data_IF_805810671996
#
_entry.id   IF_805810671996
#
_cell.length_a   1.000
_cell.length_b   1.000
_cell.length_c   1.000
_cell.angle_alpha   90.00
_cell.angle_beta   90.00
_cell.angle_gamma   90.00
#
_symmetry.space_group_name_H-M   'P 1'
#
loop_
_entity.id
_entity.type
_entity.pdbx_description
1 polymer ?
#
# COMPACT_ATOMS: atom_id res chain seq x y z
N UNK A 1 -22.90 -33.30 -46.47
CA UNK A 1 -23.03 -33.98 -45.19
C UNK A 1 -23.18 -33.54 -44.02
N UNK A 2 -24.51 -33.09 -43.68
CA UNK A 2 -25.62 -34.01 -42.77
C UNK A 2 -24.98 -34.78 -41.74
N UNK A 3 -24.85 -34.23 -40.56
CA UNK A 3 -26.49 -34.46 -39.58
C UNK A 3 -26.38 -33.49 -38.13
N UNK A 4 -26.88 -32.31 -37.75
CA UNK A 4 -28.49 -32.34 -36.72
C UNK A 4 -28.47 -32.96 -35.72
N UNK A 5 -29.30 -31.53 -35.03
CA UNK A 5 -28.99 -31.40 -33.16
C UNK A 5 -29.91 -32.47 -33.21
N UNK A 6 -29.72 -32.87 -31.43
CA UNK A 6 -30.64 -33.55 -30.58
C UNK A 6 -30.42 -32.62 -29.39
N UNK A 7 -31.22 -31.93 -28.62
CA UNK A 7 -31.91 -30.93 -27.39
C UNK A 7 -32.65 -32.21 -26.78
N UNK A 8 -31.87 -32.11 -25.29
CA UNK A 8 -32.70 -32.61 -24.24
C UNK A 8 -33.23 -31.92 -22.63
N UNK A 9 -34.43 -31.31 -22.66
CA UNK A 9 -34.32 -30.73 -21.49
C UNK A 9 -34.71 -31.53 -20.40
N UNK A 10 -34.61 -31.68 -18.82
CA UNK A 10 -35.50 -32.01 -18.43
C UNK A 10 -35.76 -30.88 -17.23
N UNK A 11 -37.05 -30.77 -17.06
CA UNK A 11 -37.69 -30.08 -16.19
C UNK A 11 -38.18 -30.99 -15.27
N UNK A 12 -38.05 -30.13 -13.86
CA UNK A 12 -38.81 -30.69 -12.35
C UNK A 12 -39.26 -29.46 -11.64
N UNK A 13 -40.09 -29.56 -11.39
CA UNK A 13 -40.84 -28.41 -10.67
C UNK A 13 -41.46 -28.52 -9.32
N UNK A 14 -41.35 -27.71 -8.39
CA UNK A 14 -41.78 -27.46 -7.08
C UNK A 14 -41.73 -28.47 -6.04
N UNK A 15 -40.99 -28.17 -4.98
CA UNK A 15 -41.96 -27.87 -3.78
C UNK A 15 -41.43 -26.72 -2.91
N UNK A 16 -42.21 -25.63 -2.53
CA UNK A 16 -41.89 -24.29 -1.59
C UNK A 16 -42.24 -24.75 -0.19
N UNK A 17 -41.25 -24.04 0.25
CA UNK A 17 -41.51 -24.00 1.98
C UNK A 17 -40.98 -22.83 2.89
N UNK A 18 -42.46 -22.43 3.25
CA UNK A 18 -41.81 -21.02 4.08
C UNK A 18 -41.71 -21.28 5.32
N UNK A 19 -41.36 -19.85 5.73
CA UNK A 19 -40.38 -19.64 6.96
C UNK A 19 -41.07 -19.96 8.17
N UNK A 20 -40.62 -20.53 9.14
CA UNK A 20 -41.05 -19.99 10.43
C UNK A 20 -40.23 -19.46 12.00
N UNK A 21 -40.51 -18.83 12.88
CA UNK A 21 -40.21 -17.75 13.31
C UNK A 21 -38.94 -17.94 14.37
N UNK A 22 -38.62 -16.89 15.38
CA UNK A 22 -37.46 -17.04 16.03
C UNK A 22 -37.89 -17.31 17.31
N UNK A 23 -37.25 -17.94 18.19
CA UNK A 23 -37.52 -18.67 19.70
C UNK A 23 -36.91 -17.40 20.70
N UNK A 24 -37.91 -16.91 21.32
CA UNK A 24 -37.74 -15.81 22.55
C UNK A 24 -37.69 -17.27 23.32
N UNK A 25 -36.51 -16.92 24.48
CA UNK A 25 -36.18 -17.34 25.65
C UNK A 25 -35.88 -16.36 26.44
N UNK A 26 -37.17 -16.05 27.61
CA UNK A 26 -37.57 -15.06 28.28
C UNK A 26 -37.41 -15.84 30.06
N UNK A 27 -36.46 -15.51 30.67
CA UNK A 27 -36.54 -15.80 32.29
C UNK A 27 -36.52 -14.81 33.21
N UNK A 28 -37.68 -14.45 33.21
CA UNK A 28 -38.50 -13.59 34.14
C UNK A 28 -37.97 -14.29 35.66
N UNK A 29 -37.34 -13.66 36.39
CA UNK A 29 -37.68 -13.62 38.15
C UNK A 29 -38.16 -12.27 38.94
N UNK A 30 -39.14 -12.63 39.47
CA UNK A 30 -40.28 -11.57 40.07
C UNK A 30 -39.41 -10.67 41.42
N UNK A 31 -40.01 -9.41 41.24
CA UNK A 31 -40.63 -8.72 42.79
C UNK A 31 -39.18 -8.89 43.83
N UNK A 32 -38.73 -7.73 44.93
CA UNK A 32 -40.39 -6.77 44.62
C UNK A 32 -39.58 -4.92 44.91
N UNK A 33 -40.45 -4.29 44.99
CA UNK A 33 -39.61 -2.84 45.34
C UNK A 33 -40.04 -2.45 46.73
N UNK A 34 -39.40 -1.50 47.75
CA UNK A 34 -39.63 -1.08 48.39
C UNK A 34 -39.07 0.43 48.49
N UNK A 35 -40.41 1.29 49.11
CA UNK A 35 -40.36 2.48 49.13
C UNK A 35 -39.62 3.44 50.19
N UNK A 36 -38.71 3.89 50.16
CA UNK A 36 -38.37 4.87 51.01
C UNK A 36 -37.41 6.63 50.37
N UNK A 37 -37.83 7.21 51.07
CA UNK A 37 -37.64 8.58 50.17
C UNK A 37 -36.94 9.81 51.63
N UNK A 38 -36.17 10.52 50.84
CA UNK A 38 -35.61 11.53 51.06
C UNK A 38 -34.12 11.77 51.56
N UNK A 39 -33.16 12.68 51.82
CA UNK A 39 -33.59 14.15 50.80
C UNK A 39 -31.65 14.32 50.32
N UNK A 40 -31.68 15.20 49.34
CA UNK A 40 -30.53 15.28 48.93
C UNK A 40 -29.71 16.61 49.74
N UNK A 41 -28.64 15.88 49.33
CA UNK A 41 -27.20 16.97 49.75
C UNK A 41 -26.26 17.07 48.65
N UNK A 42 -26.15 18.49 48.39
CA UNK A 42 -25.18 18.72 47.32
C UNK A 42 -23.71 18.76 47.92
N UNK A 43 -22.26 18.14 47.50
CA UNK A 43 -21.04 17.74 47.99
C UNK A 43 -20.96 18.15 46.59
N UNK A 44 -20.36 19.62 46.34
CA UNK A 44 -19.99 20.17 45.12
C UNK A 44 -18.26 19.60 45.47
N UNK A 45 -17.64 18.41 44.30
CA UNK A 45 -16.28 18.26 44.29
C UNK A 45 -15.63 18.86 43.50
N UNK A 46 -14.23 19.49 43.12
CA UNK A 46 -13.65 19.84 42.14
C UNK A 46 -13.66 18.74 41.10
N UNK A 47 -13.77 19.01 39.70
CA UNK A 47 -13.48 18.48 38.58
C UNK A 47 -11.86 18.27 38.26
N UNK A 48 -11.45 17.31 38.72
CA UNK A 48 -10.15 17.28 38.44
C UNK A 48 -9.97 16.74 36.91
N UNK A 49 -9.81 17.47 35.70
CA UNK A 49 -9.95 17.23 34.38
C UNK A 49 -8.72 16.63 34.55
N UNK A 50 -8.57 14.76 34.71
CA UNK A 50 -7.43 14.10 33.80
C UNK A 50 -7.24 14.19 32.91
N UNK A 51 -6.56 15.08 32.02
CA UNK A 51 -5.79 15.36 30.58
C UNK A 51 -5.75 13.63 30.34
N UNK A 52 -6.35 13.39 29.23
CA UNK A 52 -6.11 11.95 28.81
C UNK A 52 -4.51 12.07 28.56
N UNK A 53 -3.54 10.96 29.33
CA UNK A 53 -2.34 10.82 29.12
C UNK A 53 -2.50 10.13 28.08
N UNK A 54 -1.76 11.09 26.83
CA UNK A 54 -1.46 11.06 25.75
C UNK A 54 -0.03 10.29 25.59
N UNK A 55 0.44 8.88 26.17
CA UNK A 55 1.83 8.81 26.35
C UNK A 55 1.72 8.40 24.94
N UNK A 56 2.28 9.04 23.93
CA UNK A 56 2.92 9.00 22.74
C UNK A 56 3.75 8.03 23.06
N UNK A 57 3.88 6.72 22.69
CA UNK A 57 4.64 5.50 22.79
C UNK A 57 5.74 6.37 21.82
N UNK A 58 6.61 6.66 21.88
CA UNK A 58 7.58 6.92 20.95
C UNK A 58 7.81 5.65 19.91
N UNK A 59 7.66 5.08 19.21
CA UNK A 59 7.46 3.91 18.50
C UNK A 59 9.32 4.01 18.37
N UNK A 60 9.81 3.08 19.28
CA UNK A 60 11.19 2.60 19.21
C UNK A 60 10.99 1.59 18.09
N UNK A 61 11.38 2.78 16.64
CA UNK A 61 12.15 2.64 15.46
C UNK A 61 13.16 1.44 15.82
N UNK A 62 13.65 0.61 15.95
CA UNK A 62 14.66 0.30 16.13
C UNK A 62 15.37 0.06 14.60
N UNK A 63 16.22 1.64 14.32
CA UNK A 63 16.69 1.58 13.05
C UNK A 63 18.24 1.09 12.70
N UNK A 64 18.35 0.16 12.03
CA UNK A 64 19.57 -0.07 11.98
C UNK A 64 20.16 1.33 10.97
N UNK A 65 20.90 1.65 11.80
CA UNK A 65 22.00 2.49 10.57
C UNK A 65 23.09 1.52 9.49
N UNK A 66 22.67 0.38 9.29
CA UNK A 66 23.34 -0.28 8.76
C UNK A 66 23.12 0.24 7.58
N UNK A 67 24.47 1.04 6.29
CA UNK A 67 23.60 1.68 5.05
C UNK A 67 23.32 0.36 4.20
N UNK A 68 22.51 1.13 3.66
CA UNK A 68 21.95 0.18 2.38
C UNK A 68 23.05 -0.54 1.34
N UNK A 69 22.48 -2.05 0.97
CA UNK A 69 23.75 -2.75 0.05
C UNK A 69 24.97 -3.27 0.85
N UNK A 70 25.19 -2.86 2.04
CA UNK A 70 25.70 -3.69 3.09
C UNK A 70 25.88 -4.99 3.40
N UNK A 71 26.54 -5.78 3.50
CA UNK A 71 26.39 -7.42 4.06
C UNK A 71 25.70 -7.70 5.24
N UNK A 72 25.25 -6.53 5.98
CA UNK A 72 24.72 -6.39 7.04
C UNK A 72 23.02 -6.36 6.81
N UNK A 73 22.87 -5.11 5.81
CA UNK A 73 21.50 -5.05 5.43
C UNK A 73 21.20 -5.99 4.62
N UNK A 74 22.01 -7.01 3.71
CA UNK A 74 21.35 -7.99 2.77
C UNK A 74 21.23 -9.09 4.12
N UNK A 75 21.99 -9.31 5.37
CA UNK A 75 21.98 -10.26 6.27
C UNK A 75 20.17 -9.91 6.90
N UNK A 76 20.26 -8.74 7.50
CA UNK A 76 18.69 -8.54 7.82
C UNK A 76 17.81 -8.76 7.14
N UNK A 77 17.58 -8.75 5.70
CA UNK A 77 16.53 -8.82 4.98
C UNK A 77 16.25 -10.42 4.77
N UNK A 78 16.95 -11.13 4.40
CA UNK A 78 16.91 -12.45 4.52
C UNK A 78 15.79 -12.98 5.23
N UNK A 79 16.02 -12.43 6.12
CA UNK A 79 14.88 -12.92 7.54
C UNK A 79 13.56 -12.26 7.45
N UNK A 80 13.00 -11.43 6.64
CA UNK A 80 12.19 -10.74 6.86
C UNK A 80 11.62 -10.31 5.15
N UNK A 81 10.43 -10.28 4.89
CA UNK A 81 9.56 -9.82 3.92
C UNK A 81 9.59 -8.53 3.59
N UNK A 82 10.19 -8.17 2.38
CA UNK A 82 10.72 -6.67 2.38
C UNK A 82 9.57 -5.98 1.15
N UNK A 83 8.94 -4.61 1.77
CA UNK A 83 8.15 -3.73 1.16
C UNK A 83 8.28 -3.87 -0.20
N UNK A 84 9.60 -4.26 -0.96
CA UNK A 84 9.94 -4.08 -2.29
C UNK A 84 9.33 -5.15 -3.29
N UNK A 85 9.08 -6.65 -2.19
CA UNK A 85 8.43 -7.58 -2.46
C UNK A 85 7.11 -8.11 -2.90
N UNK A 86 6.57 -6.61 -2.19
CA UNK A 86 5.19 -7.25 -1.68
C UNK A 86 3.75 -7.46 -2.78
N UNK A 87 4.63 -6.60 -3.78
CA UNK A 87 3.55 -7.21 -5.26
C UNK A 87 3.35 -8.36 -5.51
N UNK A 88 4.96 -8.89 -5.03
CA UNK A 88 5.50 -10.37 -5.97
C UNK A 88 4.58 -11.20 -4.78
N UNK A 89 4.33 -11.46 -3.63
CA UNK A 89 4.12 -11.58 -2.61
C UNK A 89 2.56 -12.13 -2.49
N UNK A 90 1.75 -10.89 -3.46
CA UNK A 90 1.00 -10.31 -3.32
C UNK A 90 0.06 -11.47 -4.80
N UNK A 91 1.04 -12.12 -6.06
CA UNK A 91 0.58 -12.61 -6.52
C UNK A 91 0.63 -11.48 -7.98
N UNK A 92 0.88 -10.37 -8.40
CA UNK A 92 0.54 -9.69 -8.94
C UNK A 92 1.12 -9.66 -10.14
N UNK A 93 2.02 -10.79 -10.60
CA UNK A 93 3.17 -11.22 -11.50
C UNK A 93 2.53 -12.22 -12.30
N UNK A 94 2.47 -12.68 -13.39
CA UNK A 94 2.05 -14.27 -13.78
C UNK A 94 3.42 -15.13 -13.80
N UNK A 95 3.18 -15.70 -13.86
CA UNK A 95 3.87 -17.22 -13.64
C UNK A 95 4.12 -18.01 -12.42
N UNK A 96 5.36 -17.79 -12.36
CA UNK A 96 6.10 -18.35 -10.94
C UNK A 96 6.39 -17.69 -9.50
N UNK A 97 6.38 -16.44 -10.22
CA UNK A 97 7.12 -15.30 -9.63
C UNK A 97 6.84 -15.30 -7.82
N UNK A 98 5.50 -15.49 -7.58
CA UNK A 98 4.96 -15.88 -6.37
C UNK A 98 5.81 -17.19 -5.83
N UNK A 99 6.34 -18.31 -6.61
CA UNK A 99 6.77 -19.39 -6.12
C UNK A 99 8.44 -19.38 -5.76
N UNK A 100 8.97 -18.17 -6.69
CA UNK A 100 10.12 -17.87 -6.56
C UNK A 100 10.82 -17.17 -5.80
N UNK A 101 9.82 -16.33 -4.82
CA UNK A 101 9.97 -15.69 -4.07
C UNK A 101 10.11 -16.23 -2.81
N UNK A 102 9.31 -17.05 -2.92
CA UNK A 102 9.26 -18.46 -1.61
C UNK A 102 10.08 -19.04 -1.54
N UNK A 103 11.00 -19.69 -2.88
CA UNK A 103 12.10 -20.07 -2.90
C UNK A 103 13.16 -19.42 -2.50
N UNK A 104 13.29 -18.30 -2.80
CA UNK A 104 14.12 -17.36 -2.40
C UNK A 104 14.36 -17.04 -0.97
N UNK A 105 12.89 -17.04 -0.26
CA UNK A 105 12.72 -16.93 1.47
C UNK A 105 13.25 -18.17 1.89
N UNK A 106 12.98 -19.62 1.52
CA UNK A 106 12.83 -20.35 2.56
C UNK A 106 14.42 -21.38 1.82
N UNK A 107 14.88 -21.24 1.05
CA UNK A 107 16.67 -21.81 0.40
C UNK A 107 17.43 -20.55 0.48
N UNK A 108 18.70 -21.49 0.36
CA UNK A 108 19.82 -20.76 0.20
C UNK A 108 19.90 -20.07 -1.04
N UNK A 109 20.39 -18.62 -1.25
CA UNK A 109 20.55 -18.08 -2.64
C UNK A 109 21.47 -18.87 -3.19
N UNK A 110 20.73 -19.36 -4.63
CA UNK A 110 21.67 -20.10 -5.72
C UNK A 110 22.02 -18.53 -6.50
N UNK A 111 23.86 -18.50 -6.40
CA UNK A 111 24.40 -17.65 -7.10
C UNK A 111 23.88 -17.47 -8.55
N UNK A 112 23.50 -17.86 -9.26
CA UNK A 112 23.11 -18.12 -10.86
C UNK A 112 21.65 -17.80 -11.40
N UNK A 113 20.85 -16.98 -10.34
CA UNK A 113 19.28 -17.09 -10.57
C UNK A 113 18.92 -15.92 -11.20
N UNK A 114 19.61 -14.86 -10.61
CA UNK A 114 19.32 -13.60 -11.88
C UNK A 114 19.82 -13.12 -13.02
N UNK A 115 18.61 -12.90 -13.87
CA UNK A 115 19.20 -12.54 -15.47
C UNK A 115 20.15 -11.55 -15.50
N UNK A 116 20.57 -11.46 -16.63
CA UNK A 116 21.63 -10.44 -17.72
C UNK A 116 20.44 -9.38 -17.60
N UNK A 117 19.17 -9.04 -17.52
CA UNK A 117 18.63 -7.79 -17.98
C UNK A 117 18.20 -7.18 -16.84
N UNK A 118 17.59 -8.37 -15.72
CA UNK A 118 17.54 -7.82 -14.36
C UNK A 118 18.54 -7.39 -13.65
N UNK A 119 20.15 -7.91 -13.51
CA UNK A 119 21.17 -7.58 -12.97
C UNK A 119 21.47 -6.18 -13.52
N UNK A 120 21.49 -5.59 -14.81
CA UNK A 120 21.75 -4.52 -15.93
C UNK A 120 20.21 -3.17 -15.17
N UNK A 121 18.86 -4.29 -14.99
CA UNK A 121 18.39 -3.00 -14.55
C UNK A 121 18.25 -2.49 -13.00
N UNK A 122 19.46 -3.41 -11.79
CA UNK A 122 19.13 -3.11 -10.80
C UNK A 122 20.32 -2.34 -10.43
N UNK A 123 21.97 -2.49 -11.36
CA UNK A 123 23.12 -1.38 -11.79
C UNK A 123 22.77 -0.45 -12.11
N UNK A 124 21.76 0.11 -13.13
CA UNK A 124 21.35 0.99 -13.75
C UNK A 124 20.23 2.03 -12.44
N UNK A 125 19.36 1.72 -11.21
CA UNK A 125 19.05 1.91 -10.71
C UNK A 125 20.18 2.37 -9.51
N UNK A 126 20.87 1.58 -9.27
CA UNK A 126 21.79 1.54 -8.19
C UNK A 126 22.94 3.39 -8.13
N UNK A 127 23.22 3.01 -9.96
CA UNK A 127 24.13 4.19 -10.64
C UNK A 127 23.36 5.97 -10.34
N UNK A 128 22.01 5.65 -10.66
CA UNK A 128 21.47 6.83 -10.69
C UNK A 128 20.72 7.04 -9.20
N UNK A 129 20.48 6.57 -8.29
CA UNK A 129 19.69 6.69 -7.38
C UNK A 129 19.98 8.30 -6.48
N UNK A 130 21.48 8.31 -6.18
CA UNK A 130 22.07 9.35 -5.65
C UNK A 130 21.54 10.67 -6.67
N UNK A 131 21.71 10.84 -7.89
CA UNK A 131 21.47 12.04 -8.67
C UNK A 131 20.23 12.16 -8.32
N UNK A 132 19.14 10.97 -8.86
CA UNK A 132 17.74 11.14 -8.46
C UNK A 132 17.47 11.88 -7.17
N UNK A 133 18.32 11.29 -5.82
CA UNK A 133 17.96 12.45 -4.66
C UNK A 133 18.18 13.85 -4.99
N UNK A 134 19.68 14.22 -5.42
CA UNK A 134 19.88 15.37 -5.40
C UNK A 134 18.96 16.32 -6.50
N UNK A 135 18.60 15.49 -7.84
CA UNK A 135 17.36 16.27 -8.50
C UNK A 135 16.02 16.28 -7.91
N UNK A 136 15.68 15.21 -6.90
CA UNK A 136 14.27 15.79 -5.97
C UNK A 136 14.83 16.54 -5.32
N UNK A 137 16.07 16.98 -4.43
CA UNK A 137 16.14 18.34 -3.43
C UNK A 137 16.01 19.19 -4.17
N UNK A 138 16.94 19.44 -5.02
CA UNK A 138 16.77 20.57 -6.00
C UNK A 138 15.15 21.32 -6.47
N UNK A 139 14.94 20.16 -7.16
CA UNK A 139 13.09 20.78 -7.11
C UNK A 139 12.26 21.12 -6.34
N UNK A 140 12.28 20.37 -4.93
CA UNK A 140 11.24 20.61 -4.04
C UNK A 140 11.82 21.16 -2.80
N UNK A 141 12.91 21.58 -2.61
CA UNK A 141 13.75 22.41 -1.90
C UNK A 141 13.83 22.26 -0.36
N UNK A 142 13.63 20.26 -0.34
CA UNK A 142 13.40 19.43 0.77
C UNK A 142 14.19 19.04 1.33
N UNK A 143 15.08 18.78 2.31
CA UNK A 143 15.79 18.28 2.89
C UNK A 143 15.82 16.63 2.75
N UNK A 144 16.53 15.43 2.57
CA UNK A 144 16.65 13.56 2.64
C UNK A 144 17.31 13.69 3.24
N UNK A 145 16.76 12.55 4.21
CA UNK A 145 17.78 11.67 5.21
C UNK A 145 17.82 10.80 4.59
N UNK A 146 18.73 9.75 5.11
CA UNK A 146 19.36 8.43 4.49
C UNK A 146 18.45 7.49 6.41
N UNK A 147 17.74 6.29 5.68
CA UNK A 147 18.04 4.96 6.30
C UNK A 147 17.92 4.25 5.59
N UNK A 148 19.06 3.26 6.31
CA UNK A 148 18.83 1.87 5.85
C UNK A 148 18.28 0.44 5.69
N UNK A 149 17.61 0.39 6.67
CA UNK A 149 16.69 -0.48 6.77
C UNK A 149 15.82 -0.20 8.25
N UNK A 150 14.50 -0.56 8.40
CA UNK A 150 13.28 -0.67 9.33
C UNK A 150 12.68 -1.73 9.36
N UNK A 151 12.67 -2.53 10.32
CA UNK A 151 11.80 -3.38 10.93
C UNK A 151 10.54 -3.02 11.56
N UNK A 152 9.46 -3.08 11.35
CA UNK A 152 8.02 -2.79 11.96
C UNK A 152 8.50 -3.16 13.57
N UNK A 153 7.64 -1.62 13.88
CA UNK A 153 8.39 -1.69 15.63
C UNK A 153 7.30 -2.72 16.42
N UNK A 154 6.29 -3.53 16.11
CA UNK A 154 5.62 -4.30 16.62
C UNK A 154 6.12 -5.67 16.50
N UNK A 155 6.21 -5.94 17.40
CA UNK A 155 6.78 -7.62 17.85
C UNK A 155 6.22 -8.73 16.71
N UNK A 156 4.89 -8.70 16.74
CA UNK A 156 4.24 -9.40 15.98
C UNK A 156 3.83 -9.61 14.37
N UNK A 157 4.95 -7.89 13.85
CA UNK A 157 4.97 -8.07 12.67
C UNK A 157 6.52 -7.47 12.50
N UNK A 158 7.65 -8.19 12.87
CA UNK A 158 8.75 -7.76 13.31
C UNK A 158 9.61 -8.75 11.98
N UNK A 159 8.45 -9.74 11.22
CA UNK A 159 8.84 -10.72 10.00
C UNK A 159 8.79 -9.63 9.12
N UNK A 160 8.35 -8.13 9.13
CA UNK A 160 7.90 -7.29 7.53
C UNK A 160 8.90 -6.21 7.79
N UNK A 161 10.09 -5.47 6.79
CA UNK A 161 10.89 -4.44 6.57
C UNK A 161 10.83 -4.32 5.88
N UNK A 162 11.31 -2.85 5.46
CA UNK A 162 11.36 -1.31 4.34
C UNK A 162 12.40 -1.11 4.83
N UNK A 163 13.09 -0.92 3.45
CA UNK A 163 14.17 0.18 2.94
C UNK A 163 13.64 1.56 2.14
N UNK A 164 13.19 2.93 2.58
CA UNK A 164 12.94 3.91 1.70
C UNK A 164 14.23 4.01 1.64
N UNK A 165 14.64 4.69 0.32
CA UNK A 165 15.32 5.63 -0.39
C UNK A 165 15.66 7.18 0.32
N UNK A 166 14.58 7.49 0.99
CA UNK A 166 14.93 8.82 1.85
C UNK A 166 13.78 9.17 2.86
N UNK A 167 13.99 9.95 3.81
CA UNK A 167 13.37 10.51 4.86
C UNK A 167 13.28 12.21 4.54
N UNK A 168 11.70 12.47 4.44
CA UNK A 168 11.27 14.15 4.21
C UNK A 168 10.72 14.75 5.67
N UNK A 169 11.50 15.73 6.16
CA UNK A 169 11.21 16.06 7.50
C UNK A 169 11.43 15.38 8.50
N UNK A 170 11.03 15.87 9.79
CA UNK A 170 10.61 15.70 11.25
C UNK A 170 9.36 14.43 11.67
N UNK A 171 9.40 13.66 12.17
CA UNK A 171 8.53 12.97 12.33
C UNK A 171 7.32 13.52 13.15
N UNK A 172 6.35 13.35 13.91
CA UNK A 172 5.25 12.93 12.75
C UNK A 172 4.73 13.05 11.57
N UNK A 173 5.33 14.63 11.37
CA UNK A 173 4.45 15.29 9.86
C UNK A 173 5.30 14.71 8.91
N UNK A 174 6.43 14.48 9.14
CA UNK A 174 7.34 13.91 8.21
C UNK A 174 6.56 12.17 7.36
N UNK A 175 7.56 12.59 5.70
CA UNK A 175 6.65 11.57 4.78
C UNK A 175 8.26 10.57 4.29
N UNK A 176 8.10 9.68 3.67
CA UNK A 176 9.43 9.15 3.10
C UNK A 176 9.24 9.45 0.95
N UNK A 177 10.79 9.40 1.21
CA UNK A 177 11.06 9.50 -0.27
C UNK A 177 11.33 8.50 -1.01
N UNK A 178 10.69 7.76 -2.03
CA UNK A 178 10.76 6.25 -2.76
C UNK A 178 11.12 6.87 -4.55
N UNK A 179 12.12 6.54 -4.61
CA UNK A 179 13.16 6.55 -5.99
C UNK A 179 13.02 5.20 -7.11
N UNK A 180 12.56 6.01 -7.90
CA UNK A 180 12.82 5.08 -9.10
C UNK A 180 13.49 5.41 -10.53
N UNK A 181 14.27 4.64 -10.80
CA UNK A 181 15.14 4.99 -11.87
C UNK A 181 15.13 3.78 -13.13
N UNK A 182 13.55 4.13 -14.21
CA UNK A 182 13.12 3.09 -14.97
C UNK A 182 14.36 2.60 -15.99
N UNK A 183 14.53 1.31 -15.95
CA UNK A 183 15.60 1.02 -17.14
C UNK A 183 14.96 0.70 -18.51
N UNK A 184 14.05 1.23 -18.42
CA UNK A 184 12.95 0.98 -20.09
C UNK A 184 12.93 -0.50 -20.73
N UNK A 185 13.23 -1.32 -20.21
CA UNK A 185 13.46 -2.74 -21.19
C UNK A 185 14.43 -2.65 -21.91
N UNK A 186 15.66 -1.99 -21.67
CA UNK A 186 17.60 -1.62 -21.78
C UNK A 186 17.87 -0.89 -22.67
N UNK A 187 16.13 0.44 -22.64
CA UNK A 187 16.65 1.54 -23.05
C UNK A 187 16.17 3.04 -22.12
N UNK A 188 16.90 3.27 -21.76
CA UNK A 188 16.77 4.12 -20.30
C UNK A 188 16.69 5.77 -21.09
N UNK A 189 17.50 5.44 -22.42
CA UNK A 189 17.75 6.87 -23.40
C UNK A 189 16.50 6.87 -23.70
N UNK A 190 15.65 6.23 -24.11
CA UNK A 190 14.02 6.12 -24.46
C UNK A 190 12.82 6.39 -23.40
N UNK A 191 13.63 6.20 -21.83
CA UNK A 191 11.86 6.38 -20.49
C UNK A 191 11.99 7.71 -20.86
N UNK A 192 10.47 7.90 -20.47
CA UNK A 192 9.99 9.12 -19.83
C UNK A 192 9.18 8.90 -18.50
N UNK A 193 9.24 10.06 -18.10
CA UNK A 193 8.42 10.16 -16.32
C UNK A 193 7.23 9.78 -16.55
N UNK A 194 6.61 8.71 -15.44
CA UNK A 194 5.06 8.28 -15.41
C UNK A 194 4.58 9.69 -15.91
N UNK A 195 3.03 9.04 -16.59
CA UNK A 195 2.03 9.85 -16.37
C UNK A 195 0.98 9.64 -15.74
N UNK A 196 1.00 8.43 -14.86
CA UNK A 196 0.34 8.15 -13.77
C UNK A 196 0.93 7.27 -13.17
N UNK A 197 1.30 6.90 -11.43
CA UNK A 197 1.31 5.96 -10.87
C UNK A 197 1.37 4.58 -11.30
N UNK A 198 2.37 3.98 -11.27
CA UNK A 198 2.49 2.77 -12.02
C UNK A 198 1.61 1.64 -10.71
N UNK A 199 0.41 1.09 -10.67
CA UNK A 199 -0.22 0.82 -9.83
C UNK A 199 0.89 -0.45 -8.79
N UNK A 200 1.30 -1.31 -9.13
CA UNK A 200 2.46 -2.34 -8.57
C UNK A 200 3.46 -1.85 -7.65
N UNK A 201 3.53 -0.53 -7.70
CA UNK A 201 4.42 -0.03 -6.32
C UNK A 201 3.36 0.27 -5.57
N UNK A 202 1.59 0.77 -5.51
CA UNK A 202 1.41 0.86 -4.34
C UNK A 202 1.22 -0.16 -2.91
N UNK A 203 1.57 -1.57 -3.38
CA UNK A 203 1.71 -2.62 -2.29
C UNK A 203 3.14 -1.99 -1.36
N UNK A 204 4.12 -1.44 -1.51
CA UNK A 204 5.43 -1.06 -0.99
C UNK A 204 5.21 0.00 -0.72
N UNK A 205 5.01 1.07 -1.15
CA UNK A 205 4.25 2.20 -0.62
C UNK A 205 3.64 2.29 0.49
N UNK A 206 2.82 1.60 0.55
CA UNK A 206 1.84 1.63 1.74
C UNK A 206 2.10 0.71 2.79
N UNK A 207 3.39 0.03 2.32
CA UNK A 207 3.85 -1.39 3.37
C UNK A 207 5.37 -0.43 4.34
N UNK A 208 5.69 0.38 3.66
CA UNK A 208 6.29 1.65 4.20
C UNK A 208 5.86 2.41 5.17
N UNK A 209 4.59 3.04 4.54
CA UNK A 209 4.14 3.92 5.77
C UNK A 209 3.81 2.93 7.16
N UNK A 210 3.21 2.10 6.53
CA UNK A 210 2.85 0.90 8.24
C UNK A 210 3.93 1.21 8.67
N UNK A 211 5.24 0.16 8.13
CA UNK A 211 6.07 -0.13 8.92
C UNK A 211 7.61 0.98 9.61
N UNK A 212 7.56 1.94 9.01
CA UNK A 212 7.33 3.19 9.73
C UNK A 212 6.75 4.15 10.43
N UNK A 213 5.64 3.81 10.39
CA UNK A 213 4.42 4.80 10.92
C UNK A 213 4.60 6.33 10.38
N UNK A 214 4.44 6.61 9.10
CA UNK A 214 4.42 7.46 8.43
C UNK A 214 3.07 7.68 7.14
N UNK A 215 2.46 8.74 7.20
CA UNK A 215 0.75 8.85 6.99
C UNK A 215 1.42 9.26 4.95
N UNK A 216 2.49 9.39 4.96
CA UNK A 216 2.33 10.12 3.47
C UNK A 216 4.07 9.55 2.52
N UNK A 217 3.97 9.06 1.05
CA UNK A 217 5.05 8.73 0.79
C UNK A 217 5.23 9.82 -0.86
N UNK A 218 6.45 10.25 -0.99
CA UNK A 218 6.77 10.46 -2.43
C UNK A 218 6.76 9.57 -3.31
N UNK A 219 6.87 9.25 -3.67
CA UNK A 219 6.67 7.94 -5.34
C UNK A 219 7.60 9.35 -6.34
N UNK A 220 8.80 9.27 -6.64
CA UNK A 220 10.01 9.87 -7.15
C UNK A 220 9.93 9.10 -8.31
N UNK A 221 9.88 9.23 -9.75
CA UNK A 221 10.18 8.72 -11.20
C UNK A 221 11.46 9.72 -11.55
N UNK A 222 12.37 9.32 -12.22
CA UNK A 222 13.81 10.02 -12.11
C UNK A 222 13.73 9.23 -13.63
N UNK A 223 13.98 9.85 -15.13
CA UNK A 223 14.53 9.92 -16.32
C UNK A 223 15.29 10.62 -16.62
N UNK A 224 16.34 10.41 -18.05
CA UNK A 224 17.03 10.96 -18.22
C UNK A 224 16.32 12.00 -19.49
N UNK A 225 14.92 11.82 -19.34
CA UNK A 225 14.04 12.79 -20.29
C UNK A 225 13.30 13.60 -19.34
N UNK A 226 13.26 13.58 -18.00
CA UNK A 226 12.44 14.45 -17.01
C UNK A 226 12.40 13.55 -16.08
N UNK A 227 11.45 13.82 -15.02
CA UNK A 227 11.20 13.67 -13.56
C UNK A 227 9.43 13.65 -13.23
N UNK A 228 9.00 13.03 -12.04
CA UNK A 228 7.80 13.20 -11.51
C UNK A 228 7.83 12.91 -10.31
N UNK A 229 7.09 13.43 -9.22
CA UNK A 229 6.73 13.24 -7.94
C UNK A 229 5.22 12.88 -7.91
N UNK A 230 4.80 11.47 -7.97
CA UNK A 230 3.32 11.17 -6.95
C UNK A 230 3.39 11.20 -5.48
N UNK A 231 2.07 11.97 -4.82
CA UNK A 231 1.90 12.16 -3.37
C UNK A 231 0.90 10.74 -3.10
N UNK A 232 1.38 9.97 -2.10
CA UNK A 232 0.84 8.79 -1.92
C UNK A 232 0.31 9.21 -0.24
N UNK A 233 -0.94 8.69 -0.05
CA UNK A 233 -1.24 8.81 1.56
C UNK A 233 -1.65 7.71 2.06
N UNK A 234 -1.24 7.16 2.83
CA UNK A 234 -1.51 5.93 3.79
C UNK A 234 -3.22 5.85 3.43
N UNK A 235 -3.22 4.51 3.67
CA UNK A 235 -4.60 3.77 3.08
C UNK A 235 -5.12 2.79 4.20
N UNK A 236 -5.30 2.71 5.23
CA UNK A 236 -5.42 1.68 6.63
C UNK A 236 -6.12 0.11 6.12
N UNK A 237 -7.39 -0.03 5.19
CA UNK A 237 -7.74 -0.83 4.55
C UNK A 237 -7.46 -0.91 3.20
N UNK A 238 -6.65 -0.32 3.00
CA UNK A 238 -5.74 -0.96 1.59
C UNK A 238 -4.68 -2.24 2.38
N UNK A 239 -4.03 -1.78 3.78
CA UNK A 239 -2.98 -2.18 4.67
C UNK A 239 -3.67 -3.54 5.06
N UNK A 240 -4.67 -3.42 5.61
CA UNK A 240 -5.41 -4.55 5.67
C UNK A 240 -5.60 -5.77 5.25
N UNK A 241 -6.23 -5.25 3.79
CA UNK A 241 -6.53 -6.47 3.22
C UNK A 241 -5.04 -6.87 2.53
N UNK A 242 -4.56 -6.56 2.13
CA UNK A 242 -2.76 -7.02 1.64
C UNK A 242 -2.33 -7.06 2.91
N UNK A 243 -1.97 -6.85 3.83
CA UNK A 243 -1.13 -7.72 5.09
C UNK A 243 -1.89 -8.90 5.27
N UNK A 244 -3.23 -9.43 5.64
CA UNK A 244 -3.97 -10.48 5.25
C UNK A 244 -3.34 -12.02 4.58
N UNK A 245 -3.03 -11.15 3.35
CA UNK A 245 -2.57 -11.89 2.28
C UNK A 245 -0.66 -12.42 2.43
N UNK A 246 -0.26 -11.15 2.73
CA UNK A 246 1.48 -11.37 2.93
C UNK A 246 1.46 -12.02 4.37
N UNK A 247 0.83 -12.09 5.56
CA UNK A 247 0.46 -12.93 6.45
C UNK A 247 0.54 -14.69 6.19
N UNK A 248 -0.34 -14.69 4.81
CA UNK A 248 -0.60 -16.59 4.65
C UNK A 248 0.88 -16.46 3.86
N UNK A 249 1.19 -15.61 3.01
CA UNK A 249 2.68 -15.80 2.20
C UNK A 249 3.72 -16.44 3.18
N UNK A 250 4.25 -15.48 4.20
CA UNK A 250 4.72 -15.57 5.34
C UNK A 250 4.95 -16.93 6.39
N UNK A 251 3.27 -17.05 7.25
CA UNK A 251 3.89 -18.54 8.28
C UNK A 251 2.66 -19.36 7.68
N UNK A 252 1.62 -19.14 6.54
CA UNK A 252 1.82 -20.41 6.23
C UNK A 252 2.33 -21.53 4.94
N UNK A 253 3.10 -20.63 4.43
CA UNK A 253 4.30 -20.83 3.07
C UNK A 253 5.66 -20.87 3.76
N UNK A 254 6.25 -19.56 3.77
CA UNK A 254 7.66 -19.33 4.51
C UNK A 254 8.04 -20.40 5.77
N UNK A 255 7.23 -19.81 6.69
CA UNK A 255 7.76 -20.34 8.15
C UNK A 255 7.92 -21.67 8.14
N UNK A 256 6.99 -22.41 8.40
CA UNK A 256 6.71 -24.19 8.07
C UNK A 256 7.58 -24.95 7.08
N UNK A 257 7.59 -23.91 6.03
CA UNK A 257 8.77 -24.52 5.07
C UNK A 257 10.54 -24.70 5.40
N UNK A 258 10.64 -23.53 6.16
CA UNK A 258 12.07 -23.09 6.72
C UNK A 258 11.83 -24.43 8.17
N UNK A 259 10.79 -24.76 8.93
CA UNK A 259 11.06 -25.65 9.90
C UNK A 259 11.04 -27.12 9.65
N UNK A 260 10.58 -27.28 8.30
CA UNK A 260 11.05 -28.69 7.92
C UNK A 260 12.40 -29.04 7.17
N UNK A 261 12.69 -28.16 6.47
CA UNK A 261 14.26 -28.03 6.70
C UNK A 261 15.21 -28.41 7.52
N UNK A 262 14.48 -27.24 8.53
CA UNK A 262 15.83 -27.50 9.67
C UNK A 262 15.44 -29.04 10.04
N UNK A 263 14.46 -29.76 10.14
CA UNK A 263 14.45 -31.41 10.54
C UNK A 263 15.39 -32.24 9.72
N UNK A 264 15.42 -31.56 8.20
CA UNK A 264 15.82 -32.34 7.32
C UNK A 264 15.22 -32.86 6.09
N UNK A 265 13.77 -32.57 6.57
CA UNK A 265 12.61 -32.96 5.59
C UNK A 265 12.14 -32.01 4.41
N UNK A 266 13.51 -31.77 3.30
CA UNK A 266 13.21 -31.39 2.36
C UNK A 266 11.87 -31.40 1.32
N UNK A 267 11.47 -32.71 1.13
CA UNK A 267 10.52 -33.18 0.36
C UNK A 267 9.12 -32.71 0.79
N UNK A 268 8.81 -32.70 2.37
CA UNK A 268 7.64 -31.90 3.48
C UNK A 268 8.20 -30.28 2.93
N UNK A 269 9.14 -29.67 2.79
CA UNK A 269 9.07 -28.42 2.69
C UNK A 269 8.31 -27.65 1.62
N UNK A 270 8.49 -28.58 0.26
CA UNK A 270 7.98 -28.43 -0.85
C UNK A 270 6.62 -28.36 -1.20
N UNK A 271 5.45 -29.00 -0.31
CA UNK A 271 4.69 -28.72 0.11
C UNK A 271 3.75 -27.86 0.34
N UNK A 272 4.87 -26.65 1.19
CA UNK A 272 4.44 -25.26 1.45
C UNK A 272 4.68 -24.26 0.54
N UNK A 273 4.87 -24.59 -0.91
CA UNK A 273 5.09 -23.76 -1.83
C UNK A 273 3.24 -22.91 -2.57
N UNK A 274 3.51 -21.81 -2.29
CA UNK A 274 2.63 -21.11 -2.22
C UNK A 274 1.64 -21.49 -3.99
N UNK A 275 0.49 -21.10 -3.96
CA UNK A 275 -0.04 -21.16 -5.30
C UNK A 275 0.59 -19.58 -6.05
N UNK A 276 0.15 -19.42 -7.52
CA UNK A 276 1.35 -18.40 -8.49
C UNK A 276 -0.02 -17.19 -8.03
N UNK A 277 -0.55 -17.33 -7.34
CA UNK A 277 -1.57 -15.98 -6.87
C UNK A 277 -3.23 -16.74 -5.73
N UNK A 278 -3.01 -15.30 -5.09
CA UNK A 278 -3.76 -15.79 -3.90
C UNK A 278 -5.04 -15.51 -4.55
N UNK A 279 -6.15 -15.55 -3.84
CA UNK A 279 -7.81 -15.54 -3.80
C UNK A 279 -8.27 -14.43 -4.03
N UNK A 280 -7.28 -13.74 -3.45
CA UNK A 280 -7.94 -12.07 -3.39
C UNK A 280 -7.01 -11.25 -4.30
N UNK A 281 -5.60 -11.27 -4.94
CA UNK A 281 -5.13 -10.83 -5.69
C UNK A 281 -5.86 -9.93 -6.74
N UNK A 282 -6.63 -10.74 -7.60
CA UNK A 282 -7.52 -9.52 -8.22
C UNK A 282 -8.31 -8.45 -7.33
N UNK A 283 -8.68 -8.40 -6.29
CA UNK A 283 -9.12 -7.56 -5.73
C UNK A 283 -8.27 -6.42 -5.34
N UNK A 284 -6.79 -7.28 -4.76
CA UNK A 284 -5.95 -6.04 -4.53
C UNK A 284 -5.48 -5.58 -5.39
N UNK A 285 -4.80 -5.90 -6.68
CA UNK A 285 -5.00 -5.09 -8.42
C UNK A 285 -5.85 -4.41 -8.83
N UNK A 286 -7.14 -4.16 -8.68
CA UNK A 286 -7.89 -3.27 -8.63
C UNK A 286 -8.09 -2.10 -7.62
N UNK A 287 -7.87 -2.30 -6.13
CA UNK A 287 -7.86 -1.51 -5.24
C UNK A 287 -6.30 -0.90 -5.34
N UNK A 288 -4.76 -1.10 -6.12
CA UNK A 288 -3.80 -0.59 -6.59
C UNK A 288 -4.18 0.35 -7.16
N UNK A 289 -4.83 -0.30 -8.41
CA UNK A 289 -5.00 0.68 -9.78
C UNK A 289 -5.76 2.01 -9.19
N UNK A 290 -6.95 1.73 -8.78
CA UNK A 290 -7.44 2.61 -8.02
C UNK A 290 -6.94 4.20 -7.10
N UNK A 291 -6.33 3.17 -6.09
CA UNK A 291 -5.29 4.25 -5.31
C UNK A 291 -4.27 4.70 -6.35
N UNK A 292 -3.68 4.16 -7.28
CA UNK A 292 -2.93 4.88 -7.94
C UNK A 292 -3.27 6.23 -8.85
N UNK A 293 -4.51 5.48 -9.65
CA UNK A 293 -5.03 6.69 -9.97
C UNK A 293 -5.50 7.86 -9.38
N UNK A 294 -5.95 8.06 -7.87
CA UNK A 294 -5.93 8.57 -6.93
C UNK A 294 -4.63 9.65 -6.40
N UNK A 295 -3.28 8.82 -6.46
CA UNK A 295 -1.64 9.61 -6.05
C UNK A 295 -1.86 10.97 -6.73
N UNK A 296 -1.70 11.69 -5.93
CA UNK A 296 -1.58 13.24 -6.36
C UNK A 296 -0.16 13.54 -6.76
N UNK A 297 -0.59 13.71 -8.40
CA UNK A 297 0.92 14.32 -8.86
C UNK A 297 1.12 15.47 -8.93
N UNK A 298 2.21 15.96 -8.03
CA UNK A 298 2.89 16.91 -7.36
C UNK A 298 3.31 17.62 -7.86
N UNK A 299 4.34 16.67 -9.07
CA UNK A 299 5.45 17.89 -9.67
C UNK A 299 5.66 16.68 -11.37
N UNK A 300 6.05 17.74 -12.04
CA UNK A 300 6.27 17.21 -13.07
C UNK A 300 7.48 17.91 -13.93
N UNK A 301 9.05 17.39 -14.06
CA UNK A 301 9.72 18.02 -15.15
C UNK A 301 9.99 17.94 -16.44
N UNK A 302 9.92 18.06 -17.48
CA UNK A 302 10.05 17.92 -18.91
C UNK A 302 11.45 18.91 -19.64
N UNK A 303 12.15 18.32 -19.99
CA UNK A 303 13.48 19.22 -20.41
C UNK A 303 13.43 20.62 -20.08
N UNK A 304 14.10 19.95 -18.74
CA UNK A 304 13.97 21.14 -17.62
C UNK A 304 12.94 21.92 -17.51
N UNK A 305 11.49 22.08 -17.91
CA UNK A 305 10.91 22.80 -17.30
C UNK A 305 9.92 21.84 -16.09
N UNK A 306 9.77 22.90 -15.27
CA UNK A 306 8.90 22.26 -13.95
C UNK A 306 7.67 22.71 -13.72
N UNK A 307 6.73 21.97 -13.62
CA UNK A 307 5.36 22.05 -13.47
C UNK A 307 4.87 21.55 -12.35
N UNK A 308 4.19 22.16 -10.81
CA UNK A 308 3.58 21.93 -9.84
C UNK A 308 2.25 21.92 -9.91
N UNK A 309 2.01 20.99 -9.56
CA UNK A 309 0.29 20.62 -9.47
C UNK A 309 -0.23 20.80 -8.28
N UNK A 310 -1.01 22.08 -7.85
CA UNK A 310 -2.07 22.42 -6.45
C UNK A 310 -2.97 21.06 -6.55
N UNK A 311 -3.18 21.02 -5.26
CA UNK A 311 -4.61 20.28 -4.76
C UNK A 311 -5.48 21.29 -5.42
N UNK A 312 -6.46 21.28 -6.34
CA UNK A 312 -8.12 21.63 -5.95
C UNK A 312 -8.60 21.47 -4.58
N UNK A 313 -8.28 22.01 -3.87
CA UNK A 313 -9.10 22.60 -2.67
C UNK A 313 -10.32 23.01 -3.24
N UNK A 314 -11.43 22.04 -3.49
CA UNK A 314 -12.44 22.45 -3.50
C UNK A 314 -13.09 23.20 -2.01
N UNK A 315 -13.62 24.05 -2.25
CA UNK A 315 -14.06 25.43 -1.33
C UNK A 315 -15.31 24.98 -1.73
N UNK A 316 -16.17 24.13 -0.75
CA UNK A 316 -17.23 24.30 -0.89
C UNK A 316 -17.79 25.68 0.16
N UNK A 317 -17.91 26.26 -0.57
CA UNK A 317 -18.68 27.77 -0.54
C UNK A 317 -19.72 26.65 -0.29
N UNK A 318 -20.26 27.28 1.04
CA UNK A 318 -22.13 27.09 1.55
C UNK A 318 -22.84 28.08 0.44
N UNK A 319 -23.26 27.80 -0.47
CA UNK A 319 -24.38 28.47 -0.76
C UNK A 319 -25.54 28.46 0.27
N UNK A 320 -26.02 29.76 1.19
CA UNK A 320 -27.07 29.74 1.49
C UNK A 320 -27.56 31.36 2.30
N UNK A 321 -28.06 32.02 1.11
CA UNK A 321 -28.60 33.39 1.35
C UNK A 321 -27.88 34.82 0.97
N UNK A 322 -28.10 35.23 -0.15
CA UNK A 322 -28.97 36.38 -0.29
C UNK A 322 -29.21 37.13 -1.66
N UNK A 323 -30.42 37.15 -1.60
CA UNK A 323 -31.41 37.44 -2.92
C UNK A 323 -31.17 39.15 -2.47
N UNK A 324 -31.15 39.59 -4.11
CA UNK A 324 -31.52 40.84 -4.42
C UNK A 324 -30.32 41.40 -5.48
N UNK A 325 -31.40 41.82 -6.40
CA UNK A 325 -30.88 42.80 -7.38
C UNK A 325 -29.23 42.57 -8.28
N UNK A 326 -29.34 42.19 -9.14
CA UNK A 326 -30.46 43.27 -10.38
C UNK A 326 -29.59 43.98 -11.91
N UNK A 327 -28.74 43.85 -12.42
CA UNK A 327 -28.61 44.12 -13.88
C UNK A 327 -28.13 43.34 -15.22
N UNK A 328 -28.29 43.48 -16.10
CA UNK A 328 -28.66 42.90 -17.17
C UNK A 328 -27.32 43.25 -18.38
N UNK A 329 -27.42 41.77 -19.05
CA UNK A 329 -26.64 41.91 -20.51
C UNK A 329 -25.65 41.45 -20.75
N UNK A 330 -25.10 40.36 -21.31
CA UNK A 330 -24.51 40.26 -22.78
C UNK A 330 -24.16 38.94 -23.59
N UNK A 331 -24.86 38.36 -24.18
CA UNK A 331 -24.43 37.44 -25.41
C UNK A 331 -22.94 37.44 -25.78
N UNK A 332 -22.20 36.07 -25.58
CA UNK A 332 -21.54 35.23 -26.58
C UNK A 332 -21.93 33.94 -26.39
N UNK A 333 -22.52 33.34 -27.77
CA UNK A 333 -22.62 32.63 -28.41
C UNK A 333 -21.07 32.45 -29.00
N UNK A 334 -20.58 31.33 -29.21
CA UNK A 334 -19.30 31.03 -30.58
C UNK A 334 -19.42 29.34 -30.42
N UNK A 335 -19.95 28.59 -30.94
CA UNK A 335 -19.60 27.25 -31.47
C UNK A 335 -18.09 27.17 -31.68
N UNK A 336 -17.21 25.38 -31.27
CA UNK A 336 -17.23 24.76 -32.19
C UNK A 336 -16.99 23.34 -31.73
N UNK A 337 -17.74 22.48 -32.44
CA UNK A 337 -17.41 20.70 -31.97
C UNK A 337 -16.69 19.85 -32.46
N UNK A 338 -16.87 18.67 -32.06
CA UNK A 338 -16.22 17.40 -32.60
C UNK A 338 -15.32 17.16 -33.25
N UNK A 339 -14.16 16.58 -32.87
CA UNK A 339 -13.96 14.96 -33.37
C UNK A 339 -13.21 14.17 -32.46
N UNK A 340 -13.50 13.24 -31.95
CA UNK A 340 -12.55 12.02 -31.53
C UNK A 340 -12.57 11.53 -33.25
N UNK A 341 -11.14 11.06 -33.53
CA UNK A 341 -10.25 9.86 -33.91
C UNK A 341 -9.49 8.99 -33.26
#
# INVERSE_FOLDING_TARGET
>A
MTYACITRFRNLHHKAAVPLPPRKYSSSINRTCFTSASPMTILTAPLISRAPSHLVLATHLTPSNTPQRSEEWFALRRDKLTTSTFSTALGFWKGNRRSELWHEKVFAPDADSITVAARAAMEWGVLNEASAIERYQSITGRDVSSLGFAVHAEERLGWLGASPDGLLGLFPEGGILEVKCPYNKGKPELGLPWSTMPFYYMPQVQGQMEIMDREWVDLYCWTLNGSTIFRVYRERGYWELIHGILREFWWENVVPAREALLLGREEDAKAYNPASTHKQTGLVIAKSIKLAAEAKLVCREIAGHIEFYRANIHRKAANLSDISDGCAISQVEMDIGLKLD
#
